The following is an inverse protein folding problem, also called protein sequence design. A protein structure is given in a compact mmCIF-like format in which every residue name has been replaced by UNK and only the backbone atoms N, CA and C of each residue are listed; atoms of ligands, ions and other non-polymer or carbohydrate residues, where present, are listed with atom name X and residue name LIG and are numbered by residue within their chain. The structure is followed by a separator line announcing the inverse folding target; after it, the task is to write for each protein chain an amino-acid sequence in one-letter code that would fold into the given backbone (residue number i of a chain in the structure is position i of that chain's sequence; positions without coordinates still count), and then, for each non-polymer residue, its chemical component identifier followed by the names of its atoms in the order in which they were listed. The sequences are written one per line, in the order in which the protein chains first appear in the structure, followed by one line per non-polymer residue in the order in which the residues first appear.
data_IF_625066739426
#
_entry.id   IF_625066739426
#
_cell.length_a   1.000
_cell.length_b   1.000
_cell.length_c   1.000
_cell.angle_alpha   90.00
_cell.angle_beta   90.00
_cell.angle_gamma   90.00
#
_symmetry.space_group_name_H-M   'P 1'
#
loop_
_entity.id
_entity.type
_entity.pdbx_description
1 polymer ?
#
# COMPACT_ATOMS: atom_id res chain seq x y z
N UNK A 1 29.64 -35.43 22.82
CA UNK A 1 29.43 -34.21 22.67
C UNK A 1 30.07 -33.32 21.74
N UNK A 2 29.86 -32.91 20.67
CA UNK A 2 30.67 -31.88 19.53
C UNK A 2 30.68 -30.55 20.14
N UNK A 3 31.67 -29.85 20.72
CA UNK A 3 31.94 -28.37 20.72
C UNK A 3 31.58 -27.94 19.41
N UNK A 4 30.41 -27.11 19.56
CA UNK A 4 30.10 -25.92 18.56
C UNK A 4 31.18 -24.19 18.46
N UNK A 5 31.91 -24.37 17.37
CA UNK A 5 32.61 -23.21 17.53
C UNK A 5 32.65 -22.11 17.60
N UNK A 6 32.57 -21.31 18.79
CA UNK A 6 32.10 -19.66 18.97
C UNK A 6 33.09 -19.24 18.26
N UNK A 7 32.22 -18.86 17.27
CA UNK A 7 32.99 -17.58 16.48
C UNK A 7 32.92 -16.08 16.40
N UNK A 8 33.50 -15.30 17.27
CA UNK A 8 32.99 -14.41 17.70
C UNK A 8 32.91 -13.67 16.36
N UNK A 9 32.03 -12.84 15.92
CA UNK A 9 32.06 -12.16 14.46
C UNK A 9 33.50 -10.92 15.21
N UNK A 10 33.92 -10.64 14.06
CA UNK A 10 35.03 -9.90 13.42
C UNK A 10 34.77 -8.38 13.77
N UNK A 11 35.05 -7.58 14.31
CA UNK A 11 34.35 -5.91 14.91
C UNK A 11 34.02 -5.14 13.44
N UNK A 12 35.18 -5.48 12.90
CA UNK A 12 34.80 -5.30 10.98
C UNK A 12 33.52 -5.38 10.11
N UNK A 13 33.19 -6.72 10.90
CA UNK A 13 31.74 -7.20 10.45
C UNK A 13 30.57 -6.47 10.66
N UNK A 14 30.55 -6.15 11.87
CA UNK A 14 29.67 -5.36 12.85
C UNK A 14 28.97 -4.11 12.17
N UNK A 15 30.29 -3.63 11.85
CA UNK A 15 30.61 -2.02 11.74
C UNK A 15 30.07 -1.84 10.34
N UNK A 16 29.82 -2.98 9.04
CA UNK A 16 30.31 -2.84 7.94
C UNK A 16 28.38 -3.29 7.72
N UNK A 17 27.51 -4.37 8.43
CA UNK A 17 26.61 -4.90 8.55
C UNK A 17 25.92 -3.64 8.76
N UNK A 18 25.91 -2.85 9.77
CA UNK A 18 25.47 -1.23 10.45
C UNK A 18 25.50 -0.17 9.32
N UNK A 19 26.84 0.02 8.82
CA UNK A 19 26.76 0.99 7.41
C UNK A 19 25.74 0.63 6.63
N UNK A 20 25.64 -0.59 6.15
CA UNK A 20 24.71 -0.98 4.65
C UNK A 20 23.43 -1.05 4.57
N UNK A 21 22.92 -1.55 6.62
CA UNK A 21 21.39 -1.49 6.60
C UNK A 21 21.33 0.12 6.71
N UNK A 22 21.71 1.34 7.15
CA UNK A 22 21.85 2.66 7.33
C UNK A 22 21.68 2.94 6.00
N UNK A 23 22.35 2.26 5.13
CA UNK A 23 22.58 3.07 3.52
C UNK A 23 21.12 2.73 2.74
N UNK A 24 20.62 1.32 3.28
CA UNK A 24 19.38 0.54 2.49
C UNK A 24 18.17 1.93 2.87
N UNK A 25 18.41 1.87 4.36
CA UNK A 25 17.08 2.71 5.06
C UNK A 25 17.22 3.71 4.32
N UNK A 26 18.31 4.72 4.15
CA UNK A 26 18.51 6.30 3.22
C UNK A 26 18.20 5.77 1.82
N UNK A 27 18.17 4.65 1.21
CA UNK A 27 17.92 4.51 -0.19
C UNK A 27 15.95 5.01 -0.24
N UNK A 28 15.64 3.65 0.49
CA UNK A 28 14.35 3.36 0.30
C UNK A 28 13.73 4.97 1.11
N UNK A 29 13.72 5.37 2.32
CA UNK A 29 13.12 6.40 2.65
C UNK A 29 12.84 7.68 1.20
N UNK A 30 14.80 7.91 0.93
CA UNK A 30 14.60 8.89 -0.38
C UNK A 30 13.93 8.33 -1.59
N UNK A 31 13.72 7.22 -1.85
CA UNK A 31 12.70 6.88 -2.96
C UNK A 31 11.73 7.05 -2.45
N UNK A 32 11.09 6.78 -1.45
CA UNK A 32 9.65 6.59 -0.94
C UNK A 32 9.10 8.10 -0.83
N UNK A 33 10.16 9.16 -0.61
CA UNK A 33 9.78 10.54 -0.15
C UNK A 33 9.80 11.20 -1.78
N UNK A 34 10.61 10.91 -2.86
CA UNK A 34 10.91 11.34 -4.24
C UNK A 34 9.70 10.80 -4.67
N UNK A 35 9.17 9.25 -4.68
CA UNK A 35 7.90 9.24 -5.23
C UNK A 35 6.51 9.91 -4.74
N UNK A 36 6.84 10.18 -3.04
CA UNK A 36 5.79 11.02 -2.45
C UNK A 36 5.57 12.72 -3.20
N UNK A 37 6.36 13.02 -3.43
CA UNK A 37 6.53 14.21 -3.82
C UNK A 37 6.10 14.45 -5.12
N UNK A 38 6.83 13.78 -6.23
CA UNK A 38 6.09 13.37 -7.39
C UNK A 38 4.83 13.61 -7.56
N UNK A 39 4.25 12.95 -6.32
CA UNK A 39 2.69 12.40 -6.38
C UNK A 39 1.98 13.55 -6.22
N UNK A 40 2.52 14.43 -5.03
CA UNK A 40 2.41 15.67 -4.27
C UNK A 40 2.11 16.91 -4.85
N UNK A 41 3.36 16.76 -6.28
CA UNK A 41 3.73 17.83 -7.07
C UNK A 41 2.54 17.52 -8.19
N UNK A 42 2.14 16.42 -8.45
CA UNK A 42 1.52 16.28 -9.33
C UNK A 42 -0.26 16.96 -9.16
N UNK A 43 -0.98 16.15 -8.14
CA UNK A 43 -1.74 16.98 -7.33
C UNK A 43 -1.81 18.53 -7.29
N UNK A 44 -0.67 18.71 -6.84
CA UNK A 44 -0.56 20.45 -6.46
C UNK A 44 -0.98 21.12 -7.82
N UNK A 45 -0.49 20.70 -8.87
CA UNK A 45 -0.13 21.22 -10.54
C UNK A 45 -1.72 20.98 -10.82
N UNK A 46 -2.19 19.93 -10.55
CA UNK A 46 -3.85 20.04 -11.13
C UNK A 46 -4.58 20.46 -10.38
N UNK A 47 -4.42 20.48 -9.05
CA UNK A 47 -5.58 21.05 -8.32
C UNK A 47 -5.35 22.51 -8.96
N UNK A 48 -4.13 22.95 -8.57
CA UNK A 48 -4.24 24.68 -9.07
C UNK A 48 -4.49 24.90 -10.91
N UNK A 49 -4.63 23.65 -11.24
CA UNK A 49 -5.43 23.79 -12.98
C UNK A 49 -7.02 23.65 -12.87
N UNK A 50 -7.61 23.28 -11.65
CA UNK A 50 -8.65 23.27 -11.78
C UNK A 50 -9.29 24.45 -10.77
N UNK A 51 -8.48 24.81 -10.10
CA UNK A 51 -9.13 26.33 -9.51
C UNK A 51 -8.83 27.36 -10.64
N UNK A 52 -8.49 27.49 -11.69
CA UNK A 52 -8.58 28.18 -12.95
C UNK A 52 -9.74 27.57 -14.18
N UNK A 53 -9.86 26.51 -13.95
CA UNK A 53 -11.10 26.07 -14.96
C UNK A 53 -12.09 26.42 -14.13
N UNK A 54 -13.27 27.41 -13.82
CA UNK A 54 -14.49 27.51 -13.66
C UNK A 54 -15.37 27.07 -14.38
N UNK A 55 -15.70 25.39 -14.69
CA UNK A 55 -16.67 25.14 -15.15
C UNK A 55 -17.88 24.28 -13.86
N UNK A 56 -18.94 25.34 -14.08
CA UNK A 56 -20.63 25.19 -12.68
C UNK A 56 -20.70 23.88 -13.28
N UNK A 57 -20.53 23.01 -12.02
CA UNK A 57 -20.80 21.78 -11.63
C UNK A 57 -22.28 21.83 -10.47
N UNK A 58 -23.02 22.27 -11.76
CA UNK A 58 -24.55 22.57 -11.02
C UNK A 58 -25.46 21.30 -10.31
N UNK A 59 -24.74 20.15 -9.58
CA UNK A 59 -25.55 19.35 -8.96
C UNK A 59 -24.89 19.23 -7.27
N UNK A 60 -25.59 20.02 -6.55
CA UNK A 60 -25.24 20.28 -4.99
C UNK A 60 -24.60 18.68 -4.03
N UNK A 61 -25.10 17.76 -4.77
CA UNK A 61 -24.93 16.40 -4.25
C UNK A 61 -23.52 15.69 -4.61
N UNK A 62 -23.29 15.79 -5.61
CA UNK A 62 -22.63 14.80 -6.52
C UNK A 62 -20.60 16.01 -6.34
N UNK A 63 -21.39 17.18 -5.93
CA UNK A 63 -20.18 18.13 -5.80
C UNK A 63 -19.32 17.99 -4.80
N UNK A 64 -20.37 17.35 -3.57
CA UNK A 64 -19.32 16.79 -2.13
C UNK A 64 -18.51 15.46 -2.48
N UNK A 65 -19.09 14.62 -3.38
CA UNK A 65 -18.59 13.32 -3.27
C UNK A 65 -17.32 13.50 -3.99
N UNK A 66 -17.48 13.99 -5.52
CA UNK A 66 -16.38 14.08 -5.97
C UNK A 66 -15.09 15.20 -4.94
N UNK A 67 -15.53 15.90 -4.55
CA UNK A 67 -14.75 16.83 -3.66
C UNK A 67 -13.59 15.75 -3.09
N UNK A 68 -14.41 14.94 -2.50
CA UNK A 68 -13.82 13.94 -1.12
C UNK A 68 -13.07 12.31 -1.81
N UNK A 69 -13.55 12.58 -3.06
CA UNK A 69 -12.59 10.94 -4.14
C UNK A 69 -11.37 11.28 -4.19
N UNK A 70 -10.67 12.13 -4.59
CA UNK A 70 -9.11 12.64 -5.31
C UNK A 70 -8.57 12.49 -3.36
N UNK A 71 -8.90 12.71 -2.48
CA UNK A 71 -8.57 12.20 -0.73
C UNK A 71 -8.18 11.02 -0.24
N UNK A 72 -9.35 10.25 -0.59
CA UNK A 72 -9.57 8.93 -0.11
C UNK A 72 -8.31 8.21 -1.03
N UNK A 73 -8.39 8.34 -2.63
CA UNK A 73 -7.63 7.90 -3.38
C UNK A 73 -5.75 8.06 -3.23
N UNK A 74 -5.84 9.81 -2.77
CA UNK A 74 -4.24 9.86 -2.40
C UNK A 74 -4.02 9.10 -0.95
N UNK A 75 -4.71 8.91 0.17
CA UNK A 75 -4.49 8.28 1.32
C UNK A 75 -4.40 6.95 0.93
N UNK A 76 -4.67 6.40 0.08
CA UNK A 76 -4.46 4.80 -0.71
C UNK A 76 -3.10 4.62 -1.14
N UNK A 77 -2.85 6.13 -2.03
CA UNK A 77 -1.34 5.74 -2.50
C UNK A 77 -0.09 6.14 -1.14
N UNK A 78 -0.60 6.88 -0.81
CA UNK A 78 0.11 6.87 0.56
C UNK A 78 0.46 5.69 1.60
N UNK A 79 -0.71 4.90 2.28
CA UNK A 79 -0.62 3.91 2.49
C UNK A 79 0.08 2.61 1.70
N UNK A 80 0.04 2.64 0.44
CA UNK A 80 0.38 1.46 -0.06
C UNK A 80 1.87 1.62 -0.63
N UNK A 81 1.97 3.18 -0.88
CA UNK A 81 3.94 3.07 -0.84
C UNK A 81 4.22 2.96 0.97
N UNK A 82 4.04 3.23 1.59
CA UNK A 82 4.16 2.79 2.92
C UNK A 82 4.86 1.17 2.86
N UNK A 83 3.82 0.62 2.62
CA UNK A 83 3.48 -1.08 3.04
C UNK A 83 5.21 -1.45 1.54
N UNK A 84 4.99 -0.37 0.48
CA UNK A 84 6.51 -0.99 -0.53
C UNK A 84 7.81 -1.19 0.27
N UNK A 85 7.62 0.52 0.63
CA UNK A 85 8.53 1.01 1.60
C UNK A 85 9.11 -0.64 2.74
N UNK A 86 8.19 -0.71 3.48
CA UNK A 86 8.66 -1.71 4.68
C UNK A 86 8.87 -2.95 4.47
N UNK A 87 8.21 -3.23 2.82
CA UNK A 87 8.51 -4.94 2.68
C UNK A 87 9.36 -5.02 1.83
N UNK A 88 9.86 -4.04 0.72
CA UNK A 88 11.36 -3.86 0.34
C UNK A 88 11.94 -3.89 1.56
N UNK A 89 12.49 -2.96 2.58
CA UNK A 89 13.22 -3.03 3.33
C UNK A 89 13.48 -4.16 4.27
N UNK A 90 12.31 -5.16 4.27
CA UNK A 90 12.25 -5.97 5.50
C UNK A 90 12.95 -7.28 4.63
N UNK A 91 12.80 -7.29 3.19
CA UNK A 91 13.20 -8.41 2.14
C UNK A 91 14.52 -8.40 2.19
N UNK A 92 14.89 -6.94 1.65
CA UNK A 92 16.46 -6.56 1.98
C UNK A 92 17.35 -7.23 3.15
N UNK A 93 16.94 -6.47 4.27
CA UNK A 93 17.49 -6.73 5.51
C UNK A 93 17.36 -8.58 5.50
N UNK A 94 16.44 -9.34 5.30
CA UNK A 94 16.81 -11.09 5.05
C UNK A 94 17.56 -11.33 4.56
N UNK A 95 17.89 -10.75 3.06
CA UNK A 95 18.55 -11.34 2.60
C UNK A 95 19.89 -11.23 2.58
N UNK A 96 19.83 -10.03 3.61
CA UNK A 96 21.54 -9.70 3.75
C UNK A 96 22.11 -10.21 5.38
N UNK A 97 21.17 -10.46 5.96
CA UNK A 97 21.30 -11.24 7.10
C UNK A 97 20.89 -12.73 7.31
N UNK A 98 20.92 -13.24 6.36
CA UNK A 98 20.49 -14.65 6.24
C UNK A 98 19.13 -14.82 7.08
N UNK A 99 18.47 -14.18 7.63
CA UNK A 99 17.79 -14.79 8.93
C UNK A 99 16.63 -15.07 9.02
N UNK A 100 16.17 -15.17 7.71
CA UNK A 100 14.46 -15.66 7.15
C UNK A 100 14.03 -16.60 7.92
N UNK A 101 12.44 -16.12 8.62
CA UNK A 101 11.99 -16.94 9.32
C UNK A 101 11.31 -18.41 8.76
N UNK A 102 11.06 -18.31 7.49
CA UNK A 102 11.17 -19.00 6.69
C UNK A 102 10.41 -19.00 5.06
N UNK A 103 10.43 -19.51 4.50
CA UNK A 103 10.31 -19.37 3.11
C UNK A 103 9.29 -18.69 2.67
N UNK A 104 8.11 -19.37 3.15
CA UNK A 104 6.69 -19.34 3.38
C UNK A 104 6.59 -17.90 3.77
N UNK A 105 7.02 -17.02 4.59
CA UNK A 105 7.33 -16.06 5.11
C UNK A 105 7.69 -14.44 4.36
N UNK A 106 8.66 -15.45 3.21
CA UNK A 106 9.56 -14.70 2.66
C UNK A 106 8.62 -14.43 1.25
N UNK A 107 8.09 -15.49 0.59
CA UNK A 107 6.76 -15.09 0.05
C UNK A 107 5.49 -14.83 0.23
N UNK A 108 5.41 -14.54 1.48
CA UNK A 108 4.19 -13.95 1.94
C UNK A 108 4.53 -11.92 1.87
N UNK A 109 5.84 -11.94 2.13
CA UNK A 109 6.04 -10.34 1.88
C UNK A 109 6.13 -10.14 1.05
N UNK A 110 6.89 -10.71 0.18
CA UNK A 110 6.77 -10.66 -2.01
C UNK A 110 5.50 -10.16 -2.17
N UNK A 111 4.33 -11.28 -2.01
CA UNK A 111 2.93 -10.99 -2.08
C UNK A 111 2.79 -9.58 -1.49
N UNK A 112 2.66 -9.26 -0.33
CA UNK A 112 2.22 -8.02 -0.03
C UNK A 112 3.05 -6.52 -1.04
N UNK A 113 4.36 -7.00 -1.19
CA UNK A 113 5.14 -6.00 -2.02
C UNK A 113 4.46 -5.85 -3.10
N UNK A 114 4.07 -6.92 -4.22
CA UNK A 114 3.18 -6.87 -4.87
C UNK A 114 1.86 -6.02 -5.41
N UNK A 115 1.03 -6.81 -3.83
CA UNK A 115 -0.26 -5.85 -4.07
C UNK A 115 0.06 -4.41 -3.54
N UNK A 116 1.15 -4.05 -2.75
CA UNK A 116 1.52 -2.82 -2.79
C UNK A 116 2.01 -2.15 -4.18
N UNK A 117 2.17 -2.74 -5.30
CA UNK A 117 3.17 -1.74 -6.36
C UNK A 117 1.66 -2.03 -7.04
N UNK A 118 0.83 -3.05 -7.11
CA UNK A 118 -0.37 -2.88 -7.73
C UNK A 118 -1.59 -2.02 -7.38
N UNK A 119 -1.69 -1.71 -6.06
CA UNK A 119 -2.75 -0.88 -5.72
C UNK A 119 -1.96 0.73 -5.83
N UNK A 120 -0.53 0.88 -6.02
CA UNK A 120 0.08 2.10 -5.92
C UNK A 120 -0.33 2.15 -7.92
N UNK A 121 -0.10 2.01 -8.42
CA UNK A 121 -0.11 1.77 -9.96
C UNK A 121 -1.66 2.40 -10.22
N UNK A 122 -2.52 1.51 -9.93
CA UNK A 122 -4.06 1.37 -10.35
C UNK A 122 -4.58 2.79 -9.71
N UNK A 123 -4.19 2.59 -8.62
CA UNK A 123 -4.99 4.15 -7.72
C UNK A 123 -4.52 5.26 -8.45
N UNK A 124 -2.86 5.17 -8.46
CA UNK A 124 -2.45 6.22 -8.84
C UNK A 124 -2.90 6.64 -10.54
N UNK A 125 -3.36 5.59 -11.25
CA UNK A 125 -3.67 5.80 -12.48
C UNK A 125 -4.76 6.43 -12.31
N UNK A 126 -5.74 5.85 -11.47
CA UNK A 126 -7.02 6.31 -11.79
C UNK A 126 -7.36 8.02 -10.63
N UNK A 127 -6.41 8.04 -10.08
CA UNK A 127 -5.95 10.07 -9.51
C UNK A 127 -5.62 10.39 -10.40
N UNK A 128 -4.88 10.35 -11.73
CA UNK A 128 -4.20 10.86 -12.48
C UNK A 128 -5.53 11.20 -13.42
N UNK A 129 -6.64 9.91 -13.72
CA UNK A 129 -7.55 9.88 -14.68
C UNK A 129 -8.36 11.49 -14.42
N UNK A 130 -9.19 11.17 -12.75
CA UNK A 130 -9.85 11.63 -12.16
C UNK A 130 -9.45 13.13 -12.14
N UNK A 131 -8.41 13.54 -12.02
CA UNK A 131 -7.50 15.03 -12.35
C UNK A 131 -7.29 15.30 -13.45
N UNK A 132 -7.60 14.80 -14.74
CA UNK A 132 -7.57 15.14 -15.78
C UNK A 132 -8.81 15.46 -17.01
N UNK A 133 -9.36 17.02 -16.66
CA UNK A 133 -10.32 16.97 -17.25
C UNK A 133 -10.95 16.51 -18.72
N UNK A 134 -10.29 15.98 -20.04
CA UNK A 134 -10.23 15.61 -20.97
C UNK A 134 -10.64 13.90 -20.69
N UNK A 135 -9.99 13.20 -19.95
CA UNK A 135 -9.83 11.83 -19.63
C UNK A 135 -11.59 11.74 -18.80
N UNK A 136 -11.46 12.30 -17.68
CA UNK A 136 -12.86 12.09 -17.12
C UNK A 136 -14.36 11.75 -17.72
N UNK A 137 -14.30 11.93 -19.80
CA UNK A 137 -15.41 11.44 -20.01
C UNK A 137 -14.53 10.41 -20.72
N UNK A 138 -13.86 9.45 -20.54
CA UNK A 138 -13.45 8.08 -21.36
C UNK A 138 -14.33 7.06 -20.48
N UNK A 139 -14.42 5.80 -21.08
CA UNK A 139 -15.29 5.05 -20.68
C UNK A 139 -14.39 3.92 -19.48
N UNK A 140 -13.07 4.27 -19.76
CA UNK A 140 -12.40 3.54 -18.66
C UNK A 140 -12.93 4.50 -17.04
N UNK A 141 -13.29 5.67 -16.77
CA UNK A 141 -14.13 6.16 -15.96
C UNK A 141 -15.44 5.78 -15.13
N UNK A 142 -16.01 4.46 -16.05
CA UNK A 142 -17.27 3.59 -15.77
C UNK A 142 -17.30 3.61 -14.67
N UNK A 143 -18.34 3.50 -13.94
CA UNK A 143 -18.70 2.92 -12.32
C UNK A 143 -18.45 0.91 -12.66
N UNK A 144 -18.93 0.39 -13.52
CA UNK A 144 -17.94 -1.25 -13.67
C UNK A 144 -16.70 -1.19 -13.58
N UNK A 145 -16.00 -0.70 -14.39
CA UNK A 145 -14.98 -0.71 -14.17
C UNK A 145 -14.12 -0.06 -12.61
N UNK A 146 -14.75 0.49 -12.39
CA UNK A 146 -13.72 1.06 -10.99
C UNK A 146 -14.51 -0.01 -9.81
N UNK A 147 -15.72 -0.87 -10.19
CA UNK A 147 -15.68 -1.52 -9.33
C UNK A 147 -15.20 -3.27 -9.70
N UNK A 148 -14.92 -3.41 -10.32
CA UNK A 148 -14.15 -4.28 -10.96
C UNK A 148 -13.02 -4.72 -10.13
N UNK A 149 -12.18 -3.26 -10.57
CA UNK A 149 -10.47 -3.29 -9.85
C UNK A 149 -10.46 -3.05 -8.29
N UNK A 150 -11.37 -2.69 -8.07
CA UNK A 150 -11.87 -2.62 -6.64
C UNK A 150 -11.69 -4.39 -6.11
N UNK A 151 -13.03 -4.92 -6.48
CA UNK A 151 -12.89 -6.15 -6.00
C UNK A 151 -11.71 -6.90 -6.19
N UNK A 152 -11.02 -6.49 -7.11
CA UNK A 152 -9.61 -7.22 -7.74
C UNK A 152 -8.58 -7.48 -6.58
N UNK A 153 -8.90 -5.95 -6.11
CA UNK A 153 -7.54 -5.81 -5.52
C UNK A 153 -8.26 -6.19 -3.74
N UNK A 154 -9.16 -5.76 -3.24
CA UNK A 154 -9.55 -6.44 -2.16
C UNK A 154 -9.33 -7.81 -1.88
N UNK A 155 -9.75 -8.45 -2.71
CA UNK A 155 -9.43 -9.99 -2.90
C UNK A 155 -7.62 -10.10 -2.72
N UNK A 156 -6.86 -9.58 -3.08
CA UNK A 156 -5.27 -9.24 -3.64
C UNK A 156 -4.76 -9.08 -2.07
N UNK A 157 -5.85 -8.02 -1.61
CA UNK A 157 -5.58 -7.45 0.15
C UNK A 157 -5.73 -8.75 1.14
N UNK A 158 -7.02 -9.44 0.65
CA UNK A 158 -7.44 -10.62 1.85
C UNK A 158 -6.62 -11.78 1.46
N UNK A 159 -6.09 -12.00 0.58
CA UNK A 159 -5.17 -13.17 0.43
C UNK A 159 -4.18 -12.91 1.01
N UNK A 160 -2.98 -11.51 1.04
CA UNK A 160 -2.09 -11.31 1.38
C UNK A 160 -2.17 -11.06 2.24
N UNK A 161 -2.62 -10.75 3.57
CA UNK A 161 -3.53 -10.81 4.61
C UNK A 161 -3.32 -12.19 5.47
N UNK A 162 -4.15 -12.79 4.99
CA UNK A 162 -4.58 -13.80 5.75
C UNK A 162 -3.63 -14.68 5.10
N UNK A 163 -2.97 -15.09 4.38
CA UNK A 163 -1.56 -15.93 4.08
C UNK A 163 -0.61 -15.22 4.92
N UNK A 164 -0.25 -13.60 4.99
CA UNK A 164 0.79 -13.54 6.36
C UNK A 164 0.39 -13.76 7.75
N UNK A 165 -0.79 -14.09 8.04
CA UNK A 165 -1.16 -14.63 9.66
C UNK A 165 -1.28 -15.64 9.61
N UNK A 166 -1.19 -16.54 8.29
CA UNK A 166 -1.27 -18.08 8.39
C UNK A 166 0.36 -18.55 8.91
N UNK A 167 1.12 -18.00 8.05
CA UNK A 167 2.51 -18.05 8.40
C UNK A 167 3.34 -17.62 9.67
N UNK A 168 2.79 -16.21 9.98
CA UNK A 168 3.19 -15.19 11.02
C UNK A 168 1.80 -15.17 12.04
N UNK A 169 1.88 -16.12 12.65
CA UNK A 169 0.59 -15.91 13.65
C UNK A 169 0.69 -14.92 14.32
N UNK A 170 0.46 -13.50 14.16
CA UNK A 170 0.39 -11.70 14.55
C UNK A 170 -0.53 -12.03 15.56
N UNK A 171 -1.75 -12.68 15.25
CA UNK A 171 -3.41 -12.62 16.05
C UNK A 171 -3.23 -13.39 17.33
N UNK A 172 -2.36 -14.54 17.42
CA UNK A 172 -2.83 -15.84 18.45
C UNK A 172 -1.74 -15.70 19.71
N UNK A 173 -0.53 -15.00 19.06
CA UNK A 173 0.90 -14.76 19.87
C UNK A 173 1.01 -13.31 20.34
N UNK A 174 -0.06 -13.19 21.47
CA UNK A 174 0.20 -11.51 21.79
C UNK A 174 1.61 -10.83 22.45
N UNK A 175 2.22 -12.12 23.22
CA UNK A 175 3.20 -12.07 24.26
C UNK A 175 4.73 -11.97 24.04
N UNK A 176 5.03 -12.61 23.66
CA UNK A 176 6.37 -12.91 23.06
C UNK A 176 7.19 -13.05 21.31
N UNK A 177 7.35 -12.11 20.70
CA UNK A 177 7.53 -12.20 19.30
C UNK A 177 9.24 -12.25 19.27
N UNK A 178 9.50 -13.54 19.52
CA UNK A 178 10.77 -14.22 18.90
C UNK A 178 11.42 -14.02 17.97
N UNK A 179 10.75 -13.16 16.54
CA UNK A 179 11.28 -12.77 15.42
C UNK A 179 11.88 -11.86 15.10
N UNK A 180 13.03 -11.74 14.36
CA UNK A 180 13.68 -10.56 14.26
C UNK A 180 12.68 -9.91 12.92
N UNK A 181 12.94 -8.00 13.29
CA UNK A 181 11.85 -6.64 13.21
C UNK A 181 10.24 -7.34 13.27
N UNK A 182 10.25 -7.72 14.25
CA UNK A 182 8.54 -7.92 14.21
C UNK A 182 8.17 -6.79 14.41
N UNK A 183 8.42 -5.66 14.85
CA UNK A 183 7.50 -4.47 14.71
C UNK A 183 7.49 -4.12 13.43
N UNK A 184 8.14 -4.25 12.66
CA UNK A 184 8.10 -4.00 11.31
C UNK A 184 7.04 -5.01 10.49
N UNK A 185 7.30 -6.03 10.54
CA UNK A 185 5.81 -7.34 10.77
C UNK A 185 4.95 -7.02 10.54
N UNK A 186 4.86 -6.63 12.05
CA UNK A 186 3.41 -6.12 12.85
C UNK A 186 2.71 -5.41 12.35
N UNK A 187 3.66 -4.04 12.30
CA UNK A 187 3.49 -2.81 11.27
C UNK A 187 2.44 -2.88 10.11
N UNK A 188 3.35 -3.87 9.12
CA UNK A 188 3.42 -4.88 8.20
C UNK A 188 1.63 -5.39 7.74
N UNK A 189 1.47 -6.32 8.65
CA UNK A 189 0.20 -6.97 8.77
C UNK A 189 -1.02 -5.73 9.02
N UNK A 190 -1.34 -5.01 10.14
CA UNK A 190 -1.94 -3.82 10.61
C UNK A 190 -2.13 -3.15 9.27
N UNK A 191 -1.47 -2.49 8.68
CA UNK A 191 -1.23 -1.65 7.47
C UNK A 191 -2.46 -2.27 6.40
N UNK A 192 -1.70 -3.64 5.92
CA UNK A 192 -2.47 -4.82 5.24
C UNK A 192 -4.28 -4.87 5.96
N UNK A 193 -4.20 -5.29 6.50
CA UNK A 193 -5.98 -5.31 7.69
C UNK A 193 -6.12 -3.85 7.08
N UNK A 194 -6.05 -2.52 7.69
CA UNK A 194 -6.60 -1.30 7.11
C UNK A 194 -6.76 -1.52 6.18
N UNK A 195 -6.01 -1.39 4.52
CA UNK A 195 -6.35 -1.28 3.33
C UNK A 195 -7.28 -2.33 2.94
N UNK A 196 -7.02 -3.62 3.56
CA UNK A 196 -8.80 -4.50 3.24
C UNK A 196 -9.75 -3.67 3.81
N UNK A 197 -9.79 -3.31 4.82
CA UNK A 197 -11.13 -2.92 5.40
C UNK A 197 -11.87 -1.60 4.74
N UNK A 198 -10.27 -0.53 4.14
CA UNK A 198 -10.75 0.65 3.00
C UNK A 198 -11.16 0.12 1.80
N UNK A 199 -11.05 -0.94 1.33
CA UNK A 199 -11.79 -1.59 -0.01
C UNK A 199 -12.83 -2.15 -0.35
N UNK A 200 -12.90 -3.06 1.35
CA UNK A 200 -14.49 -3.40 1.78
C UNK A 200 -15.49 -2.24 1.87
N UNK A 201 -15.18 -0.74 2.26
CA UNK A 201 -15.98 0.06 2.60
C UNK A 201 -16.22 0.54 0.81
N UNK A 202 -15.01 0.57 0.43
CA UNK A 202 -15.36 1.04 -1.06
C UNK A 202 -16.03 0.06 -2.01
N UNK A 203 -16.18 -0.54 -1.79
CA UNK A 203 -17.08 -2.00 -2.34
C UNK A 203 -18.41 -1.77 -1.86
N UNK A 204 -18.84 -1.29 -1.13
CA UNK A 204 -20.18 -1.14 -0.09
C UNK A 204 -20.67 -0.19 -0.06
N UNK A 205 -20.08 0.72 -0.74
CA UNK A 205 -20.78 2.19 -1.15
C UNK A 205 -20.84 2.22 -2.48
N UNK A 206 -20.18 1.27 -3.38
CA UNK A 206 -20.45 1.45 -4.69
C UNK A 206 -21.73 0.32 -4.95
N UNK A 207 -21.62 -0.79 -4.18
CA UNK A 207 -22.97 -1.40 -4.36
C UNK A 207 -23.86 -0.26 -3.63
N UNK A 208 -23.84 0.04 -2.26
CA UNK A 208 -25.20 0.70 -1.94
C UNK A 208 -25.69 1.79 -3.20
N UNK A 209 -24.60 2.49 -4.13
CA UNK A 209 -24.99 4.04 -4.59
C UNK A 209 -25.72 2.83 -5.93
N UNK A 210 -25.25 1.97 -6.74
CA UNK A 210 -25.80 1.00 -7.82
C UNK A 210 -27.33 0.50 -7.02
N UNK A 211 -27.36 -0.11 -5.85
CA UNK A 211 -28.58 -0.15 -5.63
C UNK A 211 -30.17 0.90 -5.57
N UNK A 212 -29.02 1.57 -4.68
CA UNK A 212 -29.95 3.04 -5.46
C UNK A 212 -30.80 3.43 -6.56
N UNK A 213 -29.39 3.30 -7.60
CA UNK A 213 -30.33 3.78 -9.13
C UNK A 213 -31.47 2.03 -9.69
N UNK A 214 -31.19 1.30 -8.94
CA UNK A 214 -31.88 0.37 -9.25
C UNK A 214 -32.87 0.72 -8.73
N UNK A 215 -33.36 1.10 -7.43
CA UNK A 215 -35.01 0.88 -7.02
C UNK A 215 -35.06 2.79 -6.78
N UNK A 216 -34.14 3.46 -6.93
CA UNK A 216 -34.42 4.90 -7.21
C UNK A 216 -35.11 5.21 -8.55
N UNK A 217 -36.04 5.68 -8.33
CA UNK A 217 -36.77 6.39 -9.74
C UNK A 217 -36.12 7.42 -10.47
#
# INVERSE_FOLDING_TARGET
MSAVPSTTPASGDLIENKYRSTTITCIVAAASAIVTLFYLVALYLVAHRWTRDDTSLNKYSSVRLQRSAPFVYLLLVLTSLIEISISAWILVQYSYNLNYPSEAAKTGIEFILFSGCWTMLVVGSYLLLFLHPRLSKSPVASVGVQGLWICLTWILWIVAAAYLNAVLPFVTVYSECTLVYCGQLKALFAISVVQTVFFAFAMFVILWLAWQRVHGK
#
